data_IF_706311337216
#
_entry.id   IF_706311337216
#
_cell.length_a   1.000
_cell.length_b   1.000
_cell.length_c   1.000
_cell.angle_alpha   90.00
_cell.angle_beta   90.00
_cell.angle_gamma   90.00
#
_symmetry.space_group_name_H-M   'P 1'
#
loop_
_entity.id
_entity.type
_entity.pdbx_description
1 polymer ?
#
# COMPACT_ATOMS: atom_id res chain seq x y z
N UNK A 1 8.58 11.50 -17.85
CA UNK A 1 9.05 11.82 -16.73
C UNK A 1 8.00 12.61 -15.88
N UNK A 2 7.34 11.83 -15.14
CA UNK A 2 6.86 12.95 -14.27
C UNK A 2 8.11 13.23 -12.80
N UNK A 3 8.04 14.42 -12.74
CA UNK A 3 9.21 14.48 -11.98
C UNK A 3 8.50 14.41 -10.36
N UNK A 4 9.27 13.32 -9.53
CA UNK A 4 8.69 13.01 -8.18
C UNK A 4 8.97 14.26 -7.34
N UNK A 5 9.45 15.35 -7.57
CA UNK A 5 9.51 16.93 -6.87
C UNK A 5 8.17 17.68 -6.63
N UNK A 6 6.94 16.95 -6.80
CA UNK A 6 5.55 17.47 -6.97
C UNK A 6 4.41 16.56 -6.07
N UNK A 7 4.85 15.16 -5.43
CA UNK A 7 3.82 14.48 -5.18
C UNK A 7 4.33 14.25 -3.72
N UNK A 8 3.35 15.08 -2.93
CA UNK A 8 3.51 15.42 -0.93
C UNK A 8 3.51 14.62 -0.34
N UNK A 9 3.05 13.55 -0.33
CA UNK A 9 2.90 12.21 0.18
C UNK A 9 4.28 11.47 0.12
N UNK A 10 5.10 11.61 -1.07
CA UNK A 10 6.93 11.60 -0.53
C UNK A 10 7.65 12.73 -0.45
N UNK A 11 7.46 13.55 0.43
CA UNK A 11 8.05 14.34 1.18
C UNK A 11 8.72 13.56 2.28
N UNK A 12 9.86 14.47 2.74
CA UNK A 12 10.90 13.81 3.72
C UNK A 12 9.71 13.21 4.86
N UNK A 13 8.98 14.65 5.20
CA UNK A 13 7.75 14.19 6.58
C UNK A 13 7.11 13.09 6.51
N UNK A 14 6.84 12.94 4.98
CA UNK A 14 5.42 11.86 4.71
C UNK A 14 6.22 10.24 4.36
N UNK A 15 7.13 10.44 4.49
CA UNK A 15 8.67 9.17 4.29
C UNK A 15 8.20 8.48 5.51
N UNK A 16 8.82 9.43 6.35
CA UNK A 16 9.05 9.11 7.60
C UNK A 16 7.53 8.44 8.66
N UNK A 17 6.75 9.20 8.49
CA UNK A 17 5.37 9.23 8.90
C UNK A 17 4.74 7.53 8.50
N UNK A 18 5.30 7.63 7.44
CA UNK A 18 4.78 6.18 6.51
C UNK A 18 5.97 4.56 6.84
N UNK A 19 7.41 4.82 7.52
CA UNK A 19 8.35 4.01 7.53
C UNK A 19 7.78 3.27 8.34
N UNK A 20 7.05 3.03 9.24
CA UNK A 20 7.20 2.32 10.20
C UNK A 20 5.90 1.49 9.77
N UNK A 21 4.86 1.91 8.52
CA UNK A 21 3.75 0.78 7.90
C UNK A 21 4.80 -0.22 7.00
N UNK A 22 5.41 0.46 5.79
CA UNK A 22 6.59 -0.01 5.52
C UNK A 22 7.86 -1.50 6.38
N UNK A 23 8.10 -0.71 6.66
CA UNK A 23 8.59 -1.60 7.56
C UNK A 23 8.08 -3.13 8.02
N UNK A 24 6.61 -2.46 8.90
CA UNK A 24 5.93 -3.51 9.12
C UNK A 24 5.70 -4.64 7.93
N UNK A 25 4.90 -4.12 6.96
CA UNK A 25 4.52 -4.57 5.53
C UNK A 25 5.96 -5.57 5.25
N UNK A 26 7.09 -5.20 5.21
CA UNK A 26 8.43 -5.70 5.29
C UNK A 26 9.26 -7.34 5.81
N UNK A 27 8.75 -6.97 7.42
CA UNK A 27 8.34 -7.73 8.53
C UNK A 27 7.76 -9.39 7.94
N UNK A 28 6.20 -8.53 7.40
CA UNK A 28 5.49 -9.73 7.52
C UNK A 28 5.86 -10.65 6.03
N UNK A 29 6.04 -9.54 5.31
CA UNK A 29 6.58 -10.42 4.10
C UNK A 29 7.35 -11.60 4.05
N UNK A 30 9.08 -10.56 4.84
CA UNK A 30 9.92 -11.81 5.43
C UNK A 30 9.78 -13.19 6.44
N UNK A 31 8.38 -12.86 6.83
CA UNK A 31 8.09 -13.86 7.96
C UNK A 31 7.41 -14.96 7.14
N UNK A 32 6.39 -14.68 6.16
CA UNK A 32 5.99 -15.70 4.66
C UNK A 32 6.63 -15.96 3.41
N UNK A 33 7.73 -15.49 3.54
CA UNK A 33 8.69 -15.69 2.03
C UNK A 33 8.11 -15.25 1.11
N UNK A 34 7.49 -14.22 1.37
CA UNK A 34 7.53 -13.21 0.17
C UNK A 34 7.57 -11.96 -0.28
N UNK A 35 6.70 -11.24 -0.77
CA UNK A 35 6.95 -9.30 -1.29
C UNK A 35 5.86 -8.77 -0.42
N UNK A 36 6.55 -7.81 -0.41
CA UNK A 36 5.84 -6.29 0.68
C UNK A 36 4.35 -6.08 -0.63
N UNK A 37 4.51 -6.12 -2.00
CA UNK A 37 3.60 -5.75 -2.42
C UNK A 37 2.49 -7.05 -2.64
N UNK A 38 2.78 -8.36 -2.55
CA UNK A 38 1.81 -9.26 -2.33
C UNK A 38 1.19 -9.01 -0.49
N UNK A 39 2.28 -8.99 0.41
CA UNK A 39 1.63 -8.41 1.50
C UNK A 39 0.60 -7.21 1.59
N UNK A 40 0.35 -6.20 0.33
CA UNK A 40 -0.49 -5.47 0.67
C UNK A 40 -1.58 -5.46 -0.32
N UNK A 41 -1.40 -6.40 -1.55
CA UNK A 41 -2.68 -6.62 -2.39
C UNK A 41 -3.01 -8.09 -1.41
N UNK A 42 -2.84 -8.83 -0.75
CA UNK A 42 -3.48 -9.41 0.15
C UNK A 42 -3.92 -8.87 1.37
N UNK A 43 -3.82 -7.91 1.79
CA UNK A 43 -4.53 -6.99 2.89
C UNK A 43 -6.00 -6.62 2.08
N UNK A 44 -5.26 -5.95 0.90
CA UNK A 44 -6.83 -5.26 -0.12
C UNK A 44 -7.94 -6.45 -0.11
N UNK A 45 -7.18 -7.57 -0.95
CA UNK A 45 -8.39 -8.63 -0.60
C UNK A 45 -9.02 -9.07 0.27
N UNK A 46 -8.32 -8.88 1.63
CA UNK A 46 -8.95 -9.66 3.22
C UNK A 46 -10.12 -8.50 3.29
N UNK A 47 -10.31 -7.22 2.65
CA UNK A 47 -11.00 -6.54 3.60
C UNK A 47 -12.80 -6.86 3.56
N UNK A 48 -12.99 -6.65 2.34
CA UNK A 48 -14.26 -7.37 1.99
C UNK A 48 -14.27 -8.22 0.37
N UNK A 49 -14.83 -9.21 0.43
CA UNK A 49 -15.17 -10.22 -0.64
C UNK A 49 -15.60 -9.94 -2.06
N UNK A 50 -15.85 -8.65 -2.28
CA UNK A 50 -16.10 -7.87 -3.53
C UNK A 50 -14.98 -6.70 -3.71
N UNK A 51 -13.48 -6.83 -3.25
CA UNK A 51 -12.71 -5.88 -3.84
C UNK A 51 -11.86 -7.01 -4.50
N UNK A 52 -11.93 -6.44 -5.95
CA UNK A 52 -11.22 -6.88 -6.62
C UNK A 52 -9.77 -5.94 -7.23
N UNK A 53 -8.65 -5.95 -6.71
CA UNK A 53 -7.72 -5.16 -7.37
C UNK A 53 -7.13 -5.42 -8.70
N UNK A 54 -6.76 -3.65 -9.27
CA UNK A 54 -6.33 -3.98 -10.36
C UNK A 54 -5.06 -2.99 -11.16
N UNK A 55 -4.08 -3.83 -9.87
CA UNK A 55 -2.76 -4.00 -9.99
C UNK A 55 -2.23 -3.72 -11.65
N UNK A 56 -1.31 -2.58 -12.21
CA UNK A 56 -0.66 -2.42 -13.28
C UNK A 56 0.59 -2.83 -13.09
N UNK A 57 0.58 -3.58 -14.12
CA UNK A 57 2.48 -3.60 -14.75
C UNK A 57 2.19 -3.57 -15.94
N UNK A 58 4.40 -3.15 -16.19
CA UNK A 58 4.63 -3.12 -17.32
C UNK A 58 5.71 -4.72 -17.57
N UNK A 59 5.95 -5.47 -16.61
CA UNK A 59 6.71 -6.44 -16.51
C UNK A 59 6.20 -8.09 -16.32
N UNK A 60 6.53 -8.99 -16.85
CA UNK A 60 5.69 -10.61 -16.65
C UNK A 60 6.43 -10.51 -15.30
N UNK A 61 7.65 -10.68 -14.74
CA UNK A 61 7.81 -11.16 -13.24
C UNK A 61 6.98 -10.61 -12.21
N UNK A 62 6.41 -9.22 -12.72
CA UNK A 62 5.67 -8.58 -11.58
C UNK A 62 4.03 -9.01 -11.55
N UNK A 63 3.78 -9.30 -13.13
CA UNK A 63 2.54 -10.00 -12.92
C UNK A 63 2.55 -10.97 -12.35
N UNK A 64 2.87 -12.50 -12.31
CA UNK A 64 3.10 -13.64 -11.60
C UNK A 64 3.58 -13.31 -10.07
N UNK A 65 4.37 -12.18 -9.76
CA UNK A 65 4.47 -11.52 -8.28
C UNK A 65 3.32 -11.05 -7.94
N UNK A 66 2.13 -10.49 -8.54
CA UNK A 66 0.28 -9.95 -7.82
C UNK A 66 -0.18 -10.69 -8.24
N UNK A 67 0.17 -12.07 -8.58
CA UNK A 67 -1.27 -12.88 -8.71
C UNK A 67 -0.85 -13.95 -7.56
N UNK A 68 0.43 -14.05 -7.15
CA UNK A 68 0.58 -14.99 -6.00
C UNK A 68 -0.27 -14.52 -4.94
N UNK A 69 -0.52 -12.89 -4.90
CA UNK A 69 -1.24 -12.15 -3.66
C UNK A 69 -2.09 -12.64 -2.96
N UNK A 70 -2.84 -13.48 -4.61
CA UNK A 70 -4.49 -13.84 -4.58
C UNK A 70 -4.50 -14.86 -3.16
N UNK A 71 -3.09 -15.77 -3.57
CA UNK A 71 -3.27 -17.03 -2.77
C UNK A 71 -3.13 -17.09 -1.20
N UNK A 72 -2.44 -15.79 -0.82
CA UNK A 72 -1.81 -15.39 0.10
C UNK A 72 -2.83 -15.52 1.27
N UNK A 73 -3.03 -15.80 2.52
CA UNK A 73 -4.08 -15.91 3.92
C UNK A 73 -3.16 -15.03 4.61
N UNK A 74 -3.33 -14.44 5.07
CA UNK A 74 -3.49 -13.13 5.97
C UNK A 74 -4.03 -13.89 7.61
N UNK A 75 -3.23 -13.92 8.41
CA UNK A 75 -3.91 -14.43 9.53
C UNK A 75 -4.70 -12.93 10.14
N UNK A 76 -5.62 -13.20 11.69
CA UNK A 76 -6.45 -12.41 11.92
C UNK A 76 -5.58 -11.78 12.84
N UNK A 77 -4.24 -12.26 13.19
CA UNK A 77 -3.29 -11.32 13.95
C UNK A 77 -2.88 -10.48 13.05
N UNK A 78 -2.25 -10.96 11.73
CA UNK A 78 -1.59 -10.20 10.55
C UNK A 78 -2.43 -8.82 10.31
N UNK A 79 -3.37 -9.40 10.33
CA UNK A 79 -4.73 -8.29 9.49
C UNK A 79 -4.80 -7.07 11.15
N UNK A 80 -5.07 -7.42 11.92
CA UNK A 80 -4.56 -6.65 13.25
C UNK A 80 -3.04 -5.62 13.70
N UNK A 81 -2.59 -6.37 13.31
CA UNK A 81 -0.90 -5.91 13.43
C UNK A 81 -1.02 -4.64 12.35
N UNK A 82 -1.61 -4.93 10.87
CA UNK A 82 -1.71 -4.00 9.78
C UNK A 82 -2.90 -3.05 10.25
N UNK A 83 -3.64 -2.86 10.58
CA UNK A 83 -4.94 -2.01 11.22
C UNK A 83 -4.15 -1.05 12.47
N UNK A 84 -3.53 -1.38 13.43
CA UNK A 84 -3.12 -0.48 14.07
C UNK A 84 -2.46 0.17 14.04
N UNK A 85 -0.94 -0.32 12.68
CA UNK A 85 -0.04 0.14 12.08
C UNK A 85 -0.87 1.72 10.97
N UNK A 86 -1.78 1.12 10.53
CA UNK A 86 -2.23 2.43 9.72
C UNK A 86 -3.70 3.10 10.73
N UNK A 87 -3.76 2.92 11.27
CA UNK A 87 -4.29 4.05 12.73
C UNK A 87 -3.21 4.84 13.33
N UNK A 88 -1.67 4.60 13.24
CA UNK A 88 -1.09 5.20 13.66
C UNK A 88 -0.14 6.11 13.02
N UNK A 89 -0.47 6.07 11.56
CA UNK A 89 -0.07 6.90 10.50
C UNK A 89 -0.56 7.88 9.88
N UNK A 90 0.12 9.38 10.52
CA UNK A 90 -0.40 10.39 10.14
C UNK A 90 -0.20 10.82 8.88
N UNK A 91 -1.53 10.99 7.92
CA UNK A 91 -1.52 11.20 6.60
C UNK A 91 -0.94 12.69 6.61
N UNK A 92 0.61 12.86 5.77
CA UNK A 92 1.20 13.87 5.79
C UNK A 92 1.00 13.98 4.34
N UNK A 93 0.59 15.39 4.17
CA UNK A 93 0.62 15.73 2.93
C UNK A 93 -0.92 15.53 1.79
N UNK A 94 -1.35 16.76 1.33
CA UNK A 94 -2.61 16.10 0.13
C UNK A 94 -2.12 15.70 -1.20
N UNK A 95 -3.12 14.69 -1.23
CA UNK A 95 -2.99 13.50 -2.49
C UNK A 95 -2.98 14.10 -4.10
N UNK A 96 -3.62 15.24 -3.94
CA UNK A 96 -3.60 16.34 -5.24
C UNK A 96 -3.15 17.92 -5.07
N UNK A 97 -2.32 18.77 -6.06
CA UNK A 97 -2.29 19.67 -5.55
C UNK A 97 -3.77 20.39 -5.86
N UNK A 98 -4.00 21.69 -4.81
CA UNK A 98 -5.25 22.56 -4.80
C UNK A 98 -6.12 22.56 -5.77
N UNK A 99 -5.10 22.75 -6.61
CA UNK A 99 -6.39 23.10 -8.14
C UNK A 99 -6.88 22.19 -8.51
N UNK A 100 -6.29 20.91 -8.74
CA UNK A 100 -6.61 19.38 -8.71
C UNK A 100 -8.01 19.20 -7.65
N UNK A 101 -7.13 19.15 -6.44
CA UNK A 101 -8.17 18.57 -5.09
C UNK A 101 -10.03 19.95 -5.52
N UNK A 102 -9.82 20.72 -5.70
CA UNK A 102 -10.65 21.68 -5.62
C UNK A 102 -11.67 21.08 -6.94
N UNK A 103 -11.68 20.28 -7.95
CA UNK A 103 -12.61 19.65 -8.85
C UNK A 103 -12.59 18.36 -8.23
N UNK A 104 -12.20 17.13 -7.66
CA UNK A 104 -13.00 16.41 -7.23
C UNK A 104 -13.87 16.20 -6.55
N UNK A 105 -14.93 15.60 -7.02
CA UNK A 105 -16.26 15.42 -6.70
C UNK A 105 -17.92 16.92 -6.90
N UNK A 106 -16.76 17.34 -7.62
CA UNK A 106 -17.96 17.97 -8.37
C UNK A 106 -18.96 17.68 -9.28
#
# INVERSE_FOLDING_TARGET
>A
MISAARCRVFAAEALEANEQLVSLLAILAAEKGVTSAQIALAWLLAQKPWIVPIPGTTKLHRLEENLGAADLILSQNDLHKITQALEKVKIVGERYPAALQARVGR
#
